data_IF_134840046204
#
_entry.id   IF_134840046204
#
_cell.length_a   1.000
_cell.length_b   1.000
_cell.length_c   1.000
_cell.angle_alpha   90.00
_cell.angle_beta   90.00
_cell.angle_gamma   90.00
#
_symmetry.space_group_name_H-M   'P 1'
#
loop_
_entity.id
_entity.type
_entity.pdbx_description
1 polymer ?
#
# COMPACT_ATOMS: atom_id res chain seq x y z
N UNK A 1 -54.93 2.22 34.32
CA UNK A 1 -53.58 2.31 34.34
C UNK A 1 -53.35 1.57 33.09
N UNK A 2 -51.81 2.89 32.69
CA UNK A 2 -51.94 2.90 31.28
C UNK A 2 -50.23 2.57 31.87
N UNK A 3 -49.21 1.61 31.45
CA UNK A 3 -48.17 0.91 31.29
C UNK A 3 -48.03 1.79 29.93
N UNK A 4 -46.79 2.51 30.13
CA UNK A 4 -45.71 3.47 29.39
C UNK A 4 -44.90 2.15 29.56
N UNK A 5 -44.24 1.48 28.06
CA UNK A 5 -43.62 0.74 27.86
C UNK A 5 -42.56 2.08 27.47
N UNK A 6 -41.47 2.16 28.18
CA UNK A 6 -40.55 2.76 27.83
C UNK A 6 -39.53 1.72 26.91
N UNK A 7 -39.30 2.27 25.55
CA UNK A 7 -39.14 1.51 24.61
C UNK A 7 -37.35 1.77 25.09
N UNK A 8 -36.62 0.92 25.83
CA UNK A 8 -34.84 1.37 25.67
C UNK A 8 -34.86 0.80 24.13
N UNK A 9 -33.99 2.23 23.72
CA UNK A 9 -33.53 2.16 22.21
C UNK A 9 -32.07 1.55 23.05
N UNK A 10 -31.49 1.14 22.02
CA UNK A 10 -30.27 -0.07 22.91
C UNK A 10 -29.54 0.74 21.44
N UNK A 11 -29.13 2.23 21.45
CA UNK A 11 -28.11 2.56 20.67
C UNK A 11 -26.95 1.69 20.50
N UNK A 12 -26.62 0.61 19.76
CA UNK A 12 -25.43 -0.15 19.33
C UNK A 12 -24.44 0.59 18.79
N UNK A 13 -23.66 1.24 19.96
CA UNK A 13 -22.69 2.07 19.46
C UNK A 13 -21.48 1.14 18.52
N UNK A 14 -22.03 0.89 17.32
CA UNK A 14 -20.98 0.05 16.49
C UNK A 14 -19.32 0.90 16.28
N UNK A 15 -18.70 1.03 17.55
CA UNK A 15 -17.25 0.97 17.68
C UNK A 15 -16.51 -0.13 16.25
N UNK A 16 -17.01 0.75 14.69
CA UNK A 16 -15.93 0.81 14.24
C UNK A 16 -14.51 0.72 14.28
N UNK A 17 -13.90 -0.38 15.14
CA UNK A 17 -12.84 -0.84 15.16
C UNK A 17 -11.95 -0.21 13.97
N UNK A 18 -11.55 -0.04 13.29
CA UNK A 18 -10.47 0.05 12.17
C UNK A 18 -9.21 -0.76 12.86
N UNK A 19 -9.70 -2.39 12.78
CA UNK A 19 -8.04 -2.57 12.73
C UNK A 19 -7.30 -3.10 11.65
N UNK A 20 -6.92 -2.16 11.43
CA UNK A 20 -5.81 -2.15 10.63
C UNK A 20 -5.10 -3.56 11.05
N UNK A 21 -5.12 -4.47 9.89
CA UNK A 21 -4.84 -6.11 10.19
C UNK A 21 -3.14 -6.13 10.69
N UNK A 22 -2.56 -6.96 11.04
CA UNK A 22 -0.88 -7.65 11.14
C UNK A 22 -0.54 -6.98 10.20
N UNK A 23 -0.77 -7.83 8.93
CA UNK A 23 -0.66 -7.90 7.49
C UNK A 23 -0.45 -6.71 6.79
N UNK A 24 -1.22 -5.65 6.91
CA UNK A 24 -1.20 -3.97 6.58
C UNK A 24 0.43 -3.56 7.24
N UNK A 25 0.50 -3.79 8.69
CA UNK A 25 1.34 -3.04 9.28
C UNK A 25 2.82 -3.69 9.02
N UNK A 26 2.56 -5.05 8.68
CA UNK A 26 3.63 -6.00 8.08
C UNK A 26 4.22 -5.49 7.05
N UNK A 27 3.64 -5.09 5.60
CA UNK A 27 3.72 -4.83 4.61
C UNK A 27 4.38 -3.36 4.86
N UNK A 28 3.50 -2.56 5.17
CA UNK A 28 4.19 -1.16 5.40
C UNK A 28 5.67 -0.88 6.04
N UNK A 29 5.86 -1.90 6.74
CA UNK A 29 6.89 -1.97 7.76
C UNK A 29 7.86 -2.26 6.64
N UNK A 30 7.77 -3.79 5.75
CA UNK A 30 8.35 -4.31 4.25
C UNK A 30 8.79 -3.07 3.59
N UNK A 31 7.62 -2.33 3.11
CA UNK A 31 7.95 -1.11 2.00
C UNK A 31 8.68 -0.47 2.42
N UNK A 32 8.83 0.10 3.77
CA UNK A 32 9.92 1.22 4.08
C UNK A 32 11.29 0.77 4.45
N UNK A 33 11.17 -1.09 4.98
CA UNK A 33 12.70 -1.46 4.66
C UNK A 33 12.96 -1.14 2.83
N UNK A 34 12.65 -1.97 2.52
CA UNK A 34 12.75 -2.67 1.55
C UNK A 34 12.72 -1.49 -0.28
N UNK A 35 12.24 -0.59 -0.37
CA UNK A 35 11.64 0.12 -1.56
C UNK A 35 11.27 1.38 -1.53
N UNK A 36 11.09 2.48 -0.34
CA UNK A 36 11.40 3.34 0.23
C UNK A 36 12.35 3.95 -0.32
N UNK A 37 13.07 3.77 -0.02
CA UNK A 37 14.52 4.54 -0.23
C UNK A 37 14.46 4.77 -1.64
N UNK A 38 14.09 4.09 -2.39
CA UNK A 38 14.02 4.76 -3.90
C UNK A 38 12.48 5.27 -4.39
N UNK A 39 11.50 4.55 -4.31
CA UNK A 39 9.99 4.70 -4.55
C UNK A 39 9.51 6.14 -3.48
N UNK A 40 10.16 6.44 -2.34
CA UNK A 40 9.80 7.27 -1.96
C UNK A 40 8.37 6.88 -0.50
N UNK A 41 8.07 8.02 0.38
CA UNK A 41 6.98 7.50 1.11
C UNK A 41 5.57 7.75 0.48
N UNK A 42 5.57 7.89 -0.72
CA UNK A 42 4.13 8.09 -1.33
C UNK A 42 3.72 7.78 -2.49
N UNK A 43 4.93 6.85 -3.26
CA UNK A 43 5.16 5.89 -3.90
C UNK A 43 5.42 7.01 -5.62
N UNK A 44 5.89 8.12 -5.24
CA UNK A 44 6.09 9.22 -6.58
C UNK A 44 7.56 8.88 -6.73
N UNK A 45 8.18 8.47 -6.13
CA UNK A 45 10.18 8.55 -6.31
C UNK A 45 11.23 9.71 -4.96
N UNK A 46 11.39 8.72 -4.31
CA UNK A 46 12.59 9.65 -3.55
C UNK A 46 13.58 10.20 -4.77
N UNK A 47 14.04 11.03 -3.97
CA UNK A 47 15.50 11.97 -5.06
C UNK A 47 16.22 11.36 -5.07
N UNK A 48 16.49 10.09 -4.17
CA UNK A 48 17.81 9.13 -5.00
C UNK A 48 16.98 8.00 -6.06
N UNK A 49 15.94 8.02 -6.16
CA UNK A 49 15.08 6.95 -6.88
C UNK A 49 14.99 7.65 -8.09
N UNK A 50 14.95 8.98 -8.02
CA UNK A 50 14.68 9.79 -9.41
C UNK A 50 15.91 9.74 -9.99
N UNK A 51 17.18 9.95 -9.49
CA UNK A 51 18.50 9.52 -10.21
C UNK A 51 18.66 8.85 -10.40
N UNK A 52 17.48 7.54 -10.22
CA UNK A 52 18.31 6.12 -10.77
C UNK A 52 16.57 5.41 -11.75
N UNK A 53 15.83 7.07 -12.24
CA UNK A 53 14.78 6.93 -13.08
C UNK A 53 13.48 6.25 -12.52
N UNK A 54 13.49 5.89 -11.18
CA UNK A 54 12.38 5.01 -11.02
C UNK A 54 11.34 6.10 -11.27
N UNK A 55 9.97 5.13 -11.42
CA UNK A 55 8.72 5.15 -11.84
C UNK A 55 7.80 5.98 -10.82
N UNK A 56 7.09 6.55 -11.63
CA UNK A 56 6.54 7.60 -10.22
C UNK A 56 5.01 6.81 -10.44
N UNK A 57 4.62 6.08 -9.53
CA UNK A 57 3.58 5.08 -9.43
C UNK A 57 2.43 5.79 -9.68
N UNK A 58 2.02 7.06 -9.42
CA UNK A 58 0.79 7.83 -9.96
C UNK A 58 0.83 8.46 -11.30
N UNK A 59 1.47 8.01 -12.10
CA UNK A 59 1.97 7.98 -13.60
C UNK A 59 0.72 7.28 -14.42
N UNK A 60 0.24 7.57 -15.38
CA UNK A 60 -1.04 6.87 -16.02
C UNK A 60 -0.12 5.62 -16.67
N UNK A 61 1.05 6.02 -17.23
CA UNK A 61 2.27 4.46 -17.65
C UNK A 61 2.20 3.21 -16.87
N UNK A 62 2.55 3.89 -15.14
CA UNK A 62 2.23 2.88 -14.11
C UNK A 62 0.95 2.28 -13.53
N UNK A 63 -0.04 3.19 -14.02
CA UNK A 63 -1.52 2.81 -13.79
C UNK A 63 -2.14 1.97 -14.63
N UNK A 64 -1.71 2.14 -15.88
CA UNK A 64 -1.88 1.06 -16.96
C UNK A 64 -1.65 -0.13 -16.80
N UNK A 65 -0.83 -0.56 -15.88
CA UNK A 65 -0.45 -1.90 -15.89
C UNK A 65 -0.89 -2.63 -14.92
N UNK A 66 -1.03 -3.85 -15.21
CA UNK A 66 -1.76 -4.94 -14.30
C UNK A 66 -1.07 -5.14 -13.04
N UNK A 67 -1.71 -5.61 -12.10
CA UNK A 67 -0.77 -5.90 -10.66
C UNK A 67 0.12 -7.32 -11.12
N UNK A 68 -0.46 -8.57 -12.36
CA UNK A 68 0.56 -8.78 -12.45
C UNK A 68 2.13 -8.73 -13.03
N UNK A 69 1.69 -7.52 -14.10
CA UNK A 69 3.27 -7.28 -13.99
C UNK A 69 3.95 -6.44 -13.47
N UNK A 70 3.39 -5.27 -12.38
CA UNK A 70 3.62 -4.91 -11.31
C UNK A 70 4.57 -6.07 -10.47
N UNK A 71 3.85 -7.08 -10.30
CA UNK A 71 4.53 -8.06 -9.61
C UNK A 71 5.44 -8.96 -9.86
N UNK A 72 5.36 -9.16 -11.65
CA UNK A 72 6.39 -9.65 -12.15
C UNK A 72 7.89 -8.70 -12.03
N UNK A 73 7.78 -7.29 -12.41
CA UNK A 73 8.80 -6.41 -12.24
C UNK A 73 9.28 -6.73 -10.56
N UNK A 74 8.21 -6.76 -9.80
CA UNK A 74 8.88 -6.65 -8.32
C UNK A 74 9.84 -8.27 -8.17
N UNK A 75 9.28 -9.10 -8.92
CA UNK A 75 10.03 -10.54 -9.05
C UNK A 75 11.43 -10.70 -9.02
N UNK A 76 11.61 -9.93 -10.84
CA UNK A 76 12.10 -10.11 -11.61
C UNK A 76 13.45 -9.18 -11.49
N UNK A 77 12.76 -7.85 -10.93
CA UNK A 77 14.03 -6.67 -11.29
C UNK A 77 13.53 -5.75 -12.62
N UNK A 78 13.89 -4.87 -12.72
CA UNK A 78 14.27 -3.87 -13.93
C UNK A 78 15.08 -3.23 -13.74
N UNK A 79 16.29 -2.88 -14.71
CA UNK A 79 16.91 -1.10 -14.63
C UNK A 79 17.58 -1.39 -13.72
N UNK A 80 17.62 -0.34 -12.87
CA UNK A 80 18.23 -0.39 -11.32
C UNK A 80 17.76 -0.80 -10.35
N UNK A 81 16.31 -1.21 -10.49
CA UNK A 81 15.51 -2.05 -9.78
C UNK A 81 15.59 -3.75 -9.38
N UNK A 82 16.29 -3.90 -7.87
CA UNK A 82 16.90 -4.94 -7.86
C UNK A 82 15.99 -6.06 -7.54
N UNK A 83 15.73 -7.78 -8.01
CA UNK A 83 14.78 -8.65 -7.86
C UNK A 83 14.19 -9.30 -6.48
N UNK A 84 13.40 -9.35 -6.63
CA UNK A 84 12.75 -9.62 -5.29
C UNK A 84 12.62 -11.10 -4.91
N UNK A 85 12.48 -11.86 -6.02
CA UNK A 85 12.61 -13.77 -6.15
C UNK A 85 13.10 -14.04 -4.99
N UNK A 86 12.94 -14.76 -4.08
CA UNK A 86 13.59 -15.53 -3.33
C UNK A 86 13.96 -15.41 -2.05
N UNK A 87 13.92 -13.50 -2.21
CA UNK A 87 14.14 -12.79 -0.91
C UNK A 87 12.82 -12.47 -0.55
N UNK A 88 11.61 -12.18 -0.85
CA UNK A 88 10.19 -12.04 -0.26
C UNK A 88 9.66 -12.62 -1.13
N UNK A 89 8.44 -13.38 -0.42
CA UNK A 89 7.38 -14.08 -0.94
C UNK A 89 6.30 -13.25 -1.64
N UNK A 90 5.83 -14.21 -2.71
CA UNK A 90 5.02 -14.03 -3.68
C UNK A 90 3.75 -12.87 -3.13
N UNK A 91 3.33 -13.85 -2.00
CA UNK A 91 2.45 -12.90 -1.06
C UNK A 91 2.78 -10.96 -0.61
N UNK A 92 3.78 -11.81 -0.14
CA UNK A 92 4.70 -10.39 0.57
C UNK A 92 4.63 -9.18 -0.68
N UNK A 93 5.21 -9.50 -2.11
CA UNK A 93 5.03 -9.00 -3.00
C UNK A 93 3.75 -8.42 -3.64
N UNK A 94 3.25 -9.17 -3.72
CA UNK A 94 1.65 -9.03 -4.30
C UNK A 94 1.37 -7.91 -3.07
N UNK A 95 1.02 -8.18 -1.99
CA UNK A 95 0.58 -7.45 -0.97
C UNK A 95 1.26 -6.15 -0.89
N UNK A 96 3.10 -5.89 -1.07
CA UNK A 96 3.37 -4.42 -1.60
C UNK A 96 3.36 -3.71 -2.62
N UNK A 97 2.66 -4.60 -3.67
CA UNK A 97 2.10 -3.93 -5.08
C UNK A 97 0.53 -3.11 -4.58
N UNK A 98 0.05 -3.86 -4.10
CA UNK A 98 -1.06 -2.85 -3.53
C UNK A 98 -0.97 -1.93 -2.67
N UNK A 99 -0.10 -2.30 -1.67
CA UNK A 99 0.45 -1.29 -1.16
C UNK A 99 0.61 -0.09 -1.79
N UNK A 100 1.31 -0.53 -2.89
CA UNK A 100 1.93 0.94 -3.79
C UNK A 100 0.89 1.87 -4.30
N UNK A 101 -0.07 0.77 -5.06
CA UNK A 101 -1.26 1.37 -5.87
C UNK A 101 -2.38 2.11 -4.55
N UNK A 102 -2.50 1.81 -3.41
CA UNK A 102 -2.77 2.75 -2.40
C UNK A 102 -2.47 4.16 -2.09
N UNK A 103 -1.02 3.60 -1.90
CA UNK A 103 0.03 5.38 -1.45
C UNK A 103 -0.07 6.10 -2.58
N UNK A 104 -0.31 5.37 -4.08
CA UNK A 104 -0.41 6.68 -5.19
C UNK A 104 -2.14 6.95 -5.59
N UNK A 105 -2.97 6.05 -4.87
CA UNK A 105 -4.43 7.17 -4.80
C UNK A 105 -4.65 7.77 -3.61
N UNK A 106 -4.00 8.01 -2.08
CA UNK A 106 -3.87 8.76 -1.85
C UNK A 106 -2.79 10.34 -2.17
N UNK A 107 -2.32 9.66 -3.47
CA UNK A 107 -1.33 11.04 -3.73
C UNK A 107 -0.66 11.67 -2.97
N UNK A 108 0.38 13.00 -3.34
CA UNK A 108 1.70 12.94 -2.65
C UNK A 108 1.30 13.78 -1.30
N UNK A 109 2.52 12.98 -0.23
CA UNK A 109 2.58 13.27 0.91
C UNK A 109 3.79 14.28 1.33
N UNK A 110 3.20 15.57 2.08
CA UNK A 110 3.93 16.09 2.74
C UNK A 110 4.63 17.15 1.49
N UNK A 111 4.05 18.64 0.78
CA UNK A 111 4.60 19.64 0.93
C UNK A 111 4.22 20.46 1.90
#
# INVERSE_FOLDING_TARGET
MKLTMSAIIMLGLLLGSAHQSAAQDATQTLYKMKCQICHGPDATGSAAGKKLAVKDFTSPEVQKQTDAELLEVAKKGKNKMPAYDGKLTDNQLTELVKYMRDLAKAGPKGK
#
